data_IF_674041147342
#
_entry.id   IF_674041147342
#
_cell.length_a   1.000
_cell.length_b   1.000
_cell.length_c   1.000
_cell.angle_alpha   90.00
_cell.angle_beta   90.00
_cell.angle_gamma   90.00
#
_symmetry.space_group_name_H-M   'P 1'
#
loop_
_entity.id
_entity.type
_entity.pdbx_description
1 polymer ?
#
# COMPACT_ATOMS: atom_id res chain seq x y z
N UNK A 1 -14.18 4.18 -13.67
CA UNK A 1 -14.02 5.16 -12.69
C UNK A 1 -13.50 4.45 -11.63
N UNK A 2 -12.72 3.77 -11.18
CA UNK A 2 -12.00 3.20 -10.31
C UNK A 2 -11.30 3.74 -9.62
N UNK A 3 -11.77 4.58 -8.96
CA UNK A 3 -10.75 5.93 -7.81
C UNK A 3 -10.98 5.24 -6.09
N UNK A 4 -11.68 3.85 -5.67
CA UNK A 4 -11.82 3.80 -4.46
C UNK A 4 -11.03 3.03 -3.85
N UNK A 5 -9.41 2.04 -4.55
CA UNK A 5 -8.48 1.10 -4.07
C UNK A 5 -7.09 2.35 -4.41
N UNK A 6 -6.80 3.02 -4.88
CA UNK A 6 -5.86 3.91 -4.81
C UNK A 6 -5.38 4.09 -3.93
N UNK A 7 -5.76 5.27 -2.90
CA UNK A 7 -6.08 6.05 -1.66
C UNK A 7 -5.46 5.50 -0.61
N UNK A 8 -6.55 4.09 -0.62
CA UNK A 8 -5.99 3.05 0.66
C UNK A 8 -4.65 2.34 0.77
N UNK A 9 -3.79 2.63 -0.55
CA UNK A 9 -2.18 2.13 -0.17
C UNK A 9 -1.85 2.75 0.14
N UNK A 10 -2.02 4.35 0.11
CA UNK A 10 -0.96 5.61 1.02
C UNK A 10 -1.76 5.62 2.24
N UNK A 11 -2.72 5.47 2.47
CA UNK A 11 -3.41 5.46 4.06
C UNK A 11 -3.08 4.56 4.87
N UNK A 12 -2.76 3.48 4.61
CA UNK A 12 -2.32 2.28 4.69
C UNK A 12 -0.77 2.53 5.41
N UNK A 13 0.12 3.34 4.32
CA UNK A 13 1.30 3.82 4.52
C UNK A 13 1.71 4.67 4.88
N UNK A 14 0.97 5.74 5.41
CA UNK A 14 1.13 6.93 6.25
C UNK A 14 0.71 6.38 7.63
N UNK A 15 -0.04 5.31 7.45
CA UNK A 15 -0.35 4.86 9.11
C UNK A 15 0.69 4.23 10.01
N UNK A 16 1.42 3.19 8.77
CA UNK A 16 2.38 2.57 8.96
C UNK A 16 3.46 3.52 9.57
N UNK A 17 3.85 4.76 8.74
CA UNK A 17 5.00 5.30 9.17
C UNK A 17 4.91 6.19 10.75
N UNK A 18 3.13 6.82 10.21
CA UNK A 18 3.11 7.43 11.57
C UNK A 18 3.16 7.03 13.22
N UNK A 19 3.05 5.23 12.62
CA UNK A 19 3.28 4.17 13.93
C UNK A 19 4.11 3.81 14.35
N UNK A 20 5.01 3.65 13.34
CA UNK A 20 6.76 3.07 13.61
C UNK A 20 7.48 3.85 14.23
N UNK A 21 7.89 2.80 15.47
CA UNK A 21 8.91 3.00 16.54
C UNK A 21 10.38 3.72 15.77
N UNK A 22 10.91 4.71 16.52
CA UNK A 22 12.13 5.37 16.02
C UNK A 22 12.69 5.94 16.36
N UNK A 23 13.85 6.26 16.99
CA UNK A 23 15.22 7.31 17.81
C UNK A 23 14.96 8.35 17.19
N UNK A 24 14.99 9.20 17.88
CA UNK A 24 15.17 10.47 17.41
C UNK A 24 16.19 10.69 16.50
N UNK A 25 17.10 10.57 16.32
CA UNK A 25 18.17 10.90 15.14
C UNK A 25 18.15 10.81 14.07
N UNK A 26 16.24 9.42 13.93
CA UNK A 26 15.76 9.09 12.73
C UNK A 26 14.69 9.77 12.34
N UNK A 27 14.07 10.79 12.97
CA UNK A 27 12.94 11.57 12.98
C UNK A 27 12.66 12.27 12.25
N UNK A 28 13.80 13.35 11.65
CA UNK A 28 14.06 14.05 10.13
C UNK A 28 13.46 13.15 8.88
N UNK A 29 14.45 12.02 8.74
CA UNK A 29 14.10 11.26 7.60
C UNK A 29 12.65 10.85 7.14
N UNK A 30 12.15 10.36 8.61
CA UNK A 30 10.84 10.16 8.79
C UNK A 30 9.49 10.77 8.87
N UNK A 31 9.60 12.04 9.12
CA UNK A 31 9.12 13.01 9.27
C UNK A 31 8.64 13.70 7.49
N UNK A 32 9.86 14.04 6.94
CA UNK A 32 10.09 14.05 5.63
C UNK A 32 9.21 13.07 4.93
N UNK A 33 9.65 11.89 4.55
CA UNK A 33 8.57 10.78 4.32
C UNK A 33 7.30 11.16 4.84
N UNK A 34 6.61 11.04 5.92
CA UNK A 34 5.66 10.87 6.24
C UNK A 34 4.74 12.68 5.34
N UNK A 35 5.36 14.10 5.44
CA UNK A 35 4.60 15.01 5.00
C UNK A 35 5.20 14.49 2.81
N UNK A 36 5.38 13.78 2.40
CA UNK A 36 5.62 13.51 1.14
C UNK A 36 4.56 13.00 0.87
N UNK A 37 4.37 11.46 1.57
CA UNK A 37 3.02 11.01 1.45
C UNK A 37 1.73 11.50 1.51
N UNK A 38 1.84 12.99 2.65
CA UNK A 38 0.76 13.39 2.70
C UNK A 38 0.10 14.27 1.60
N UNK A 39 1.08 14.83 1.07
CA UNK A 39 1.33 15.41 -0.08
C UNK A 39 0.42 14.81 -1.53
N UNK A 40 1.52 13.84 -1.56
CA UNK A 40 1.06 12.95 -2.12
C UNK A 40 -0.49 11.84 -2.34
N UNK A 41 -0.83 11.98 -0.98
CA UNK A 41 -2.29 11.33 -0.87
C UNK A 41 -3.71 12.62 -1.30
N UNK A 42 -3.12 13.99 -0.93
CA UNK A 42 -4.28 15.03 -1.30
C UNK A 42 -4.09 15.39 -2.73
N UNK A 43 -3.26 15.11 -3.18
CA UNK A 43 -3.05 16.14 -4.44
C UNK A 43 -3.04 14.56 -5.56
N UNK A 44 -3.00 13.48 -5.51
CA UNK A 44 -2.82 12.25 -6.50
C UNK A 44 -2.05 12.50 -7.54
N UNK A 45 -1.02 13.22 -7.60
CA UNK A 45 -0.58 13.73 -8.62
C UNK A 45 0.83 12.78 -9.34
N UNK A 46 1.21 12.05 -10.15
CA UNK A 46 2.35 11.52 -10.14
C UNK A 46 3.26 11.52 -10.12
N UNK A 47 3.65 13.41 -9.67
CA UNK A 47 4.92 13.94 -9.59
C UNK A 47 5.03 13.90 -7.70
N UNK A 48 4.01 13.64 -7.22
CA UNK A 48 4.20 13.55 -5.67
C UNK A 48 3.96 12.68 -5.13
N UNK A 49 3.65 11.21 -5.89
CA UNK A 49 3.68 9.98 -5.73
C UNK A 49 5.29 9.67 -5.56
N UNK A 50 5.96 10.33 -7.09
CA UNK A 50 7.26 9.91 -7.17
C UNK A 50 8.15 10.65 -6.39
N UNK A 51 8.21 12.14 -5.42
CA UNK A 51 8.35 12.64 -4.87
C UNK A 51 7.81 11.66 -3.30
N UNK A 52 6.91 11.19 -2.81
CA UNK A 52 6.87 9.80 -1.70
C UNK A 52 7.85 8.97 -2.00
N UNK A 53 8.15 8.55 -3.26
CA UNK A 53 9.17 7.24 -3.54
C UNK A 53 10.56 7.50 -3.08
N UNK A 54 10.93 8.65 -3.97
CA UNK A 54 12.05 9.20 -3.52
C UNK A 54 12.15 9.25 -1.94
N UNK A 55 11.64 9.83 -1.28
CA UNK A 55 11.61 10.13 0.56
C UNK A 55 11.60 8.61 0.93
N UNK A 56 11.08 7.92 0.30
CA UNK A 56 10.87 6.39 0.75
C UNK A 56 12.53 5.77 0.20
N UNK A 57 12.95 5.88 -0.69
CA UNK A 57 14.21 5.37 -1.06
C UNK A 57 15.53 6.20 -0.50
N UNK A 58 14.81 7.25 0.20
CA UNK A 58 15.95 8.27 0.88
C UNK A 58 16.27 7.57 2.83
N UNK A 59 15.15 7.14 3.05
CA UNK A 59 14.83 6.16 4.10
C UNK A 59 16.00 5.22 4.41
N UNK A 60 17.16 5.24 5.48
CA UNK A 60 17.83 4.35 6.12
C UNK A 60 16.84 2.72 6.39
N UNK A 61 18.14 1.76 6.32
CA UNK A 61 17.53 0.40 6.02
C UNK A 61 16.99 -0.16 7.16
N UNK A 62 17.14 0.67 8.62
CA UNK A 62 16.32 0.84 9.88
C UNK A 62 15.56 0.70 9.82
N UNK A 63 15.08 2.00 9.55
CA UNK A 63 13.59 2.80 9.00
C UNK A 63 12.88 1.81 8.14
N UNK A 64 13.06 2.06 6.78
CA UNK A 64 12.95 1.50 5.52
C UNK A 64 12.32 -0.52 5.50
N UNK A 65 12.68 -0.88 6.35
CA UNK A 65 12.35 -2.65 6.50
C UNK A 65 11.53 -2.53 7.13
N UNK A 66 11.69 -1.88 8.74
CA UNK A 66 10.18 -2.30 9.66
C UNK A 66 9.17 -1.56 8.86
N UNK A 67 9.66 -0.43 7.95
CA UNK A 67 7.95 0.46 7.62
C UNK A 67 7.41 -0.84 6.62
N UNK A 68 7.97 -1.20 6.05
CA UNK A 68 7.42 -1.63 4.65
C UNK A 68 7.23 -3.43 5.37
N UNK A 69 7.39 -3.69 6.43
CA UNK A 69 6.73 -4.94 6.99
C UNK A 69 5.30 -4.63 7.79
N UNK A 70 5.61 -3.64 9.04
CA UNK A 70 4.35 -2.85 9.22
C UNK A 70 3.31 -2.84 8.25
N UNK A 71 3.83 -1.80 7.05
CA UNK A 71 2.74 -1.64 6.25
C UNK A 71 1.78 -2.78 5.66
N UNK A 72 2.61 -3.99 5.34
CA UNK A 72 2.46 -5.41 4.84
C UNK A 72 1.06 -5.91 5.75
N UNK A 73 1.84 -5.57 7.03
CA UNK A 73 1.10 -6.29 7.89
C UNK A 73 -0.45 -5.52 8.36
N UNK A 74 -0.46 -4.12 7.98
CA UNK A 74 -1.65 -3.84 7.77
C UNK A 74 -2.19 -3.57 6.62
N UNK A 75 -1.79 -3.86 5.50
CA UNK A 75 -2.69 -4.16 4.80
C UNK A 75 -2.96 -5.36 4.49
N UNK A 76 -2.75 -6.90 4.93
CA UNK A 76 -3.07 -7.81 5.50
C UNK A 76 -4.51 -7.80 6.13
N UNK A 77 -4.20 -7.23 7.64
CA UNK A 77 -5.12 -6.88 8.26
C UNK A 77 -6.62 -6.26 7.78
N UNK A 78 -6.29 -5.10 6.78
CA UNK A 78 -7.49 -4.29 5.70
C UNK A 78 -8.05 -5.41 4.68
N UNK A 79 -7.36 -5.85 4.15
CA UNK A 79 -7.77 -7.21 3.13
C UNK A 79 -8.70 -8.19 3.87
N UNK A 80 -8.06 -8.69 4.76
CA UNK A 80 -8.91 -9.70 5.82
C UNK A 80 -10.06 -9.29 6.63
N UNK A 81 -9.99 -8.25 7.06
CA UNK A 81 -11.71 -7.06 7.34
C UNK A 81 -12.49 -6.88 5.93
N UNK A 82 -11.61 -6.64 4.70
CA UNK A 82 -12.74 -6.76 3.54
C UNK A 82 -13.52 -8.03 3.28
N UNK A 83 -12.68 -9.40 3.44
CA UNK A 83 -13.15 -10.56 2.89
C UNK A 83 -13.87 -10.94 3.75
N UNK A 84 -14.01 -10.98 5.19
CA UNK A 84 -14.80 -11.38 6.27
C UNK A 84 -16.21 -10.02 6.04
N UNK A 85 -16.49 -8.98 5.70
CA UNK A 85 -17.29 -8.44 5.42
C UNK A 85 -17.89 -8.72 4.01
N UNK A 86 -17.49 -9.39 3.15
CA UNK A 86 -17.91 -9.98 2.20
C UNK A 86 -18.27 -11.32 2.14
N UNK A 87 -18.09 -12.05 2.89
CA UNK A 87 -18.18 -13.44 3.41
C UNK A 87 -19.82 -13.34 4.50
N UNK A 88 -20.20 -11.63 5.15
CA UNK A 88 -21.30 -11.87 5.85
C UNK A 88 -22.19 -10.79 4.66
N UNK A 89 -21.81 -10.48 3.20
CA UNK A 89 -22.92 -10.28 2.54
C UNK A 89 -23.07 -11.44 1.49
N UNK A 90 -21.95 -12.24 1.36
CA UNK A 90 -22.40 -13.62 0.51
C UNK A 90 -22.98 -14.78 1.17
N UNK A 91 -23.22 -15.08 2.46
CA UNK A 91 -24.10 -15.59 3.06
C UNK A 91 -25.76 -15.06 2.73
N UNK A 92 -26.25 -14.26 2.46
CA UNK A 92 -27.05 -13.42 1.67
C UNK A 92 -27.19 -13.30 0.01
N UNK A 93 -26.50 -13.44 -0.69
CA UNK A 93 -26.52 -13.22 -1.80
C UNK A 93 -26.11 -15.00 -2.86
N UNK A 94 -26.02 -15.46 -2.02
CA UNK A 94 -25.23 -16.61 -3.11
C UNK A 94 -26.34 -17.27 -4.04
N UNK A 95 -27.64 -16.42 -4.07
CA UNK A 95 -28.99 -17.05 -4.91
C UNK A 95 -28.92 -16.33 -6.10
N UNK A 96 -28.44 -14.63 -6.27
CA UNK A 96 -28.60 -14.17 -6.99
C UNK A 96 -27.53 -14.07 -8.11
N UNK A 97 -26.88 -14.67 -9.18
CA UNK A 97 -26.19 -14.12 -10.28
C UNK A 97 -25.15 -15.03 -10.23
N UNK A 98 -24.83 -16.19 -10.56
CA UNK A 98 -24.14 -17.20 -11.56
C UNK A 98 -24.83 -16.64 -13.04
N UNK A 99 -24.29 -15.55 -13.20
CA UNK A 99 -24.22 -15.20 -15.20
C UNK A 99 -23.96 -14.15 -15.31
N UNK A 100 -22.27 -14.15 -16.03
CA UNK A 100 -22.27 -13.39 -16.47
C UNK A 100 -20.04 -13.22 -16.81
N UNK A 101 -19.71 -14.43 -17.61
CA UNK A 101 -18.37 -14.13 -18.02
C UNK A 101 -18.16 -13.08 -18.41
N UNK A 102 -16.40 -12.92 -18.11
CA UNK A 102 -15.34 -12.32 -19.59
C UNK A 102 -14.57 -11.94 -18.87
N UNK A 103 -13.52 -12.01 -19.66
CA UNK A 103 -11.64 -12.15 -19.39
C UNK A 103 -11.04 -10.86 -19.44
N UNK A 104 -10.10 -10.85 -20.12
CA UNK A 104 -8.77 -10.30 -19.25
C UNK A 104 -8.20 -9.05 -19.39
N UNK A 105 -7.70 -7.76 -18.71
CA UNK A 105 -7.29 -6.65 -19.48
C UNK A 105 -5.61 -5.96 -18.57
N UNK A 106 -4.36 -6.70 -19.50
CA UNK A 106 -3.54 -6.19 -19.33
C UNK A 106 -2.84 -4.33 -19.04
N UNK A 107 -1.75 -4.47 -17.89
CA UNK A 107 -1.41 -3.14 -18.46
C UNK A 107 -1.10 -2.88 -16.57
N UNK A 108 0.49 -2.96 -16.92
CA UNK A 108 1.46 -2.80 -15.59
C UNK A 108 1.61 -1.50 -15.25
N UNK A 109 1.04 -0.97 -14.26
CA UNK A 109 0.90 0.12 -13.75
C UNK A 109 1.93 0.36 -12.76
N UNK A 110 3.04 1.62 -12.64
CA UNK A 110 3.90 1.75 -11.64
C UNK A 110 3.68 1.41 -10.53
N UNK A 111 2.35 1.47 -10.12
CA UNK A 111 1.89 0.93 -8.93
C UNK A 111 2.41 -0.63 -8.48
N UNK A 112 2.14 -1.19 -9.65
CA UNK A 112 2.33 -2.88 -9.84
C UNK A 112 3.58 -2.97 -9.70
N UNK A 113 4.35 -2.40 -10.45
CA UNK A 113 5.86 -2.41 -10.34
C UNK A 113 6.75 -2.29 -8.90
N UNK A 114 6.29 -0.65 -8.45
CA UNK A 114 6.81 -0.53 -7.05
C UNK A 114 6.03 -2.44 -6.44
N UNK A 115 5.05 -2.64 -6.50
CA UNK A 115 4.80 -3.50 -5.40
C UNK A 115 5.53 -5.32 -6.09
N UNK A 116 5.28 -5.71 -7.20
CA UNK A 116 6.26 -6.37 -7.42
C UNK A 116 8.03 -6.39 -6.93
N UNK A 117 8.70 -5.51 -7.40
CA UNK A 117 9.96 -5.21 -6.62
C UNK A 117 10.28 -5.59 -5.03
N UNK A 118 9.22 -4.94 -4.76
CA UNK A 118 9.06 -5.22 -3.07
C UNK A 118 8.68 -6.73 -2.64
N UNK A 119 8.50 -7.45 -3.58
CA UNK A 119 7.87 -8.71 -3.57
C UNK A 119 8.74 -9.84 -4.25
N UNK A 120 9.06 -9.89 -4.80
CA UNK A 120 10.45 -10.39 -5.57
C UNK A 120 12.11 -10.31 -5.02
N UNK A 121 12.59 -9.33 -3.93
CA UNK A 121 13.19 -9.31 -3.02
C UNK A 121 13.33 -10.40 -2.08
N UNK A 122 11.86 -10.68 -1.61
CA UNK A 122 12.01 -12.26 -0.96
C UNK A 122 12.29 -13.09 -1.41
N UNK A 123 12.54 -13.34 -2.85
CA UNK A 123 12.74 -14.90 -3.24
C UNK A 123 13.77 -14.88 -3.45
N UNK A 124 14.89 -13.94 -3.67
CA UNK A 124 16.41 -14.24 -4.19
C UNK A 124 17.37 -14.59 -3.20
N UNK A 125 16.48 -14.52 -2.05
CA UNK A 125 17.34 -15.29 -0.44
C UNK A 125 16.87 -16.53 -0.23
N UNK A 126 17.03 -17.51 -1.48
CA UNK A 126 17.20 -18.68 -0.77
C UNK A 126 17.61 -19.84 -1.80
#
# INVERSE_FOLDING_TARGET
MDGGEDGKGLDTLLLAAETLPHDGADSWELDLFRIALRIARSTEAAVDLKRADLAFKALPDRLRLPLAERAAQLARREAERAAGREGAKGASGLLRRLGRRAAPGSGSTAKERLLRELSLDRLSDS
#
